data_IF_561252451638
#
_entry.id   IF_561252451638
#
_cell.length_a   1.000
_cell.length_b   1.000
_cell.length_c   1.000
_cell.angle_alpha   90.00
_cell.angle_beta   90.00
_cell.angle_gamma   90.00
#
_symmetry.space_group_name_H-M   'P 1'
#
loop_
_entity.id
_entity.type
_entity.pdbx_description
1 polymer ?
#
# COMPACT_ATOMS: atom_id res chain seq x y z
N UNK A 1 5.59 4.82 17.72
CA UNK A 1 5.76 5.34 16.30
C UNK A 1 3.72 5.51 16.26
N UNK A 2 3.19 6.22 15.52
CA UNK A 2 2.15 6.32 14.79
C UNK A 2 1.80 5.88 13.48
N UNK A 3 1.05 4.78 13.08
CA UNK A 3 0.74 4.48 11.97
C UNK A 3 -0.82 4.76 11.60
N UNK A 4 -0.80 5.59 10.37
CA UNK A 4 -1.55 6.06 9.54
C UNK A 4 -2.14 5.31 8.74
N UNK A 5 -3.00 4.62 8.60
CA UNK A 5 -3.52 3.48 7.59
C UNK A 5 -4.09 4.43 6.04
N UNK A 6 -3.42 3.81 5.09
CA UNK A 6 -3.72 4.65 3.50
C UNK A 6 -4.62 3.52 3.23
N UNK A 7 -5.65 3.71 2.45
CA UNK A 7 -6.64 2.91 2.01
C UNK A 7 -5.82 2.07 0.50
N UNK A 8 -6.01 1.09 0.03
CA UNK A 8 -6.13 1.12 -1.26
C UNK A 8 -6.62 1.86 -2.40
N UNK A 9 -5.89 2.89 -3.48
CA UNK A 9 -6.98 3.29 -4.49
C UNK A 9 -7.22 4.84 -3.92
N UNK A 10 -6.44 5.17 -2.86
CA UNK A 10 -6.49 6.63 -2.52
C UNK A 10 -5.30 7.30 -3.63
N UNK A 11 -6.22 8.27 -3.78
CA UNK A 11 -5.86 9.44 -4.85
C UNK A 11 -4.48 10.00 -4.24
N UNK A 12 -4.00 10.40 -5.17
CA UNK A 12 -2.61 11.00 -4.62
C UNK A 12 -2.85 12.50 -3.78
N UNK A 13 -3.61 12.97 -4.48
CA UNK A 13 -3.98 14.45 -3.59
C UNK A 13 -4.71 14.39 -2.19
N UNK A 14 -5.50 13.48 -1.78
CA UNK A 14 -5.59 12.86 -0.55
C UNK A 14 -4.80 12.10 0.28
N UNK A 15 -4.13 11.63 -0.50
CA UNK A 15 -2.70 10.94 0.27
C UNK A 15 -1.82 12.35 1.24
N UNK A 16 -1.73 13.18 0.16
CA UNK A 16 -0.88 14.57 0.89
C UNK A 16 -1.96 15.40 1.75
N UNK A 17 -2.89 15.26 1.40
CA UNK A 17 -3.76 15.88 2.81
C UNK A 17 -3.35 15.07 4.01
N UNK A 18 -3.29 13.85 3.80
CA UNK A 18 -3.14 13.37 4.98
C UNK A 18 -1.83 13.51 5.31
N UNK A 19 -0.67 13.57 4.90
CA UNK A 19 0.39 13.95 5.36
C UNK A 19 0.43 14.92 5.91
N UNK A 20 0.15 16.10 5.47
CA UNK A 20 -0.19 17.64 5.84
C UNK A 20 -0.51 17.53 6.93
N UNK A 21 -1.97 17.38 7.11
CA UNK A 21 -3.07 16.99 8.52
C UNK A 21 -2.11 16.03 9.69
N UNK A 22 -1.47 15.11 9.39
CA UNK A 22 -1.06 14.23 10.34
C UNK A 22 0.22 15.44 10.55
N UNK A 23 1.32 15.76 10.18
CA UNK A 23 2.30 16.69 10.40
C UNK A 23 1.90 17.59 11.27
N UNK A 24 0.77 18.18 11.20
CA UNK A 24 0.24 19.29 11.93
C UNK A 24 -0.24 18.75 13.46
N UNK A 25 -0.50 17.68 13.31
CA UNK A 25 -0.44 17.20 15.03
C UNK A 25 0.60 16.34 15.53
N UNK A 26 1.27 15.53 14.64
CA UNK A 26 2.45 15.04 15.07
C UNK A 26 3.66 15.07 14.48
N UNK A 27 5.17 15.21 15.11
CA UNK A 27 6.16 15.17 14.92
C UNK A 27 6.59 14.02 13.89
N UNK A 28 5.75 13.15 14.04
CA UNK A 28 6.43 11.73 13.45
C UNK A 28 5.49 10.62 13.72
N UNK A 29 4.88 9.96 11.98
CA UNK A 29 4.05 9.65 11.97
C UNK A 29 4.26 8.27 10.52
N UNK A 30 3.81 7.33 10.69
CA UNK A 30 3.76 6.07 9.12
C UNK A 30 3.08 5.67 8.62
N UNK A 31 2.87 6.39 6.94
CA UNK A 31 2.05 6.37 6.51
C UNK A 31 1.96 4.58 5.92
N UNK A 32 1.05 4.14 5.99
CA UNK A 32 0.85 2.60 6.01
C UNK A 32 -0.30 1.99 5.00
N UNK A 33 0.51 1.49 3.68
CA UNK A 33 -0.58 0.88 2.50
C UNK A 33 -0.68 -0.88 2.06
N UNK A 34 -1.29 -1.17 2.39
CA UNK A 34 -1.17 -2.62 2.39
C UNK A 34 -1.30 -3.03 0.82
N UNK A 35 -0.37 -3.57 0.08
CA UNK A 35 -0.51 -4.08 -1.69
C UNK A 35 -0.04 -5.61 -1.34
N UNK A 36 -0.85 -6.22 -2.01
CA UNK A 36 -0.68 -7.99 -2.09
C UNK A 36 0.47 -7.49 -3.27
N UNK A 37 1.39 -8.37 -3.03
CA UNK A 37 2.46 -8.83 -4.55
C UNK A 37 2.88 -10.31 -4.62
N UNK A 38 2.71 -10.66 -5.35
CA UNK A 38 3.68 -11.72 -5.59
C UNK A 38 4.63 -12.40 -4.95
N UNK A 39 4.39 -13.33 -4.12
CA UNK A 39 6.29 -13.64 -3.08
C UNK A 39 7.33 -14.03 -4.31
N UNK A 40 7.16 -14.93 -5.31
CA UNK A 40 7.55 -15.41 -6.11
C UNK A 40 8.42 -14.78 -7.03
N UNK A 41 7.97 -13.16 -7.62
CA UNK A 41 8.29 -12.49 -9.11
C UNK A 41 8.42 -11.59 -8.16
N UNK A 42 7.62 -10.79 -7.50
CA UNK A 42 7.43 -9.44 -6.57
C UNK A 42 6.42 -8.53 -7.69
N UNK A 43 5.64 -9.29 -8.47
CA UNK A 43 4.43 -8.80 -9.35
C UNK A 43 3.61 -7.78 -8.57
N UNK A 44 3.78 -6.42 -8.44
CA UNK A 44 2.43 -5.70 -7.64
C UNK A 44 1.65 -4.97 -8.61
N UNK A 45 0.35 -5.18 -8.46
CA UNK A 45 -0.53 -4.44 -9.71
C UNK A 45 -1.84 -4.73 -8.58
N UNK A 46 -3.05 -4.42 -9.27
CA UNK A 46 -4.39 -4.05 -8.96
C UNK A 46 -4.92 -5.63 -9.73
N UNK A 47 -4.06 -6.10 -10.67
CA UNK A 47 -4.51 -7.32 -10.79
C UNK A 47 -4.12 -8.72 -10.46
N UNK A 48 -3.49 -9.01 -8.91
CA UNK A 48 -2.58 -9.87 -8.64
C UNK A 48 -3.92 -10.29 -7.68
N UNK A 49 -4.59 -11.58 -8.04
CA UNK A 49 -5.81 -12.16 -7.42
C UNK A 49 -4.85 -13.27 -6.68
N UNK A 50 -5.72 -14.68 -6.59
CA UNK A 50 -5.12 -15.67 -6.19
C UNK A 50 -4.13 -16.40 -7.08
N UNK A 51 -3.84 -15.97 -7.69
CA UNK A 51 -2.64 -16.43 -8.96
C UNK A 51 -1.93 -15.13 -9.32
N UNK A 52 -0.66 -15.41 -9.37
CA UNK A 52 0.09 -14.32 -10.22
C UNK A 52 -0.01 -14.68 -11.93
N UNK A 53 -0.64 -13.36 -12.56
CA UNK A 53 -0.66 -13.20 -13.98
C UNK A 53 0.49 -13.25 -14.64
N UNK A 54 1.87 -13.28 -13.87
CA UNK A 54 3.10 -12.89 -14.55
C UNK A 54 3.99 -14.39 -14.57
N UNK A 55 4.08 -15.24 -13.03
CA UNK A 55 4.69 -16.54 -13.30
C UNK A 55 3.41 -17.80 -12.91
N UNK A 56 2.43 -17.51 -12.72
CA UNK A 56 1.43 -18.64 -12.89
C UNK A 56 1.82 -19.22 -10.91
N UNK A 57 2.78 -17.90 -10.08
CA UNK A 57 2.39 -18.50 -8.74
C UNK A 57 1.05 -18.62 -7.55
N UNK A 58 0.97 -19.10 -7.15
CA UNK A 58 -0.37 -18.76 -6.46
C UNK A 58 0.67 -18.17 -4.69
N UNK A 59 1.53 -18.42 -4.65
CA UNK A 59 2.03 -17.80 -3.48
C UNK A 59 2.29 -15.77 -3.47
N UNK A 60 1.10 -15.64 -3.16
CA UNK A 60 0.59 -14.18 -3.02
C UNK A 60 0.62 -13.51 -1.39
N UNK A 61 1.46 -12.40 -1.25
CA UNK A 61 1.51 -11.90 -0.08
C UNK A 61 1.28 -10.53 0.25
#
# INVERSE_FOLDING_TARGET
MLQIAIPKGTKVDEIKKVIEKGASITSSFKPVMQVPICGNCGFKDEKLGDKCPTCKSTYII
#
